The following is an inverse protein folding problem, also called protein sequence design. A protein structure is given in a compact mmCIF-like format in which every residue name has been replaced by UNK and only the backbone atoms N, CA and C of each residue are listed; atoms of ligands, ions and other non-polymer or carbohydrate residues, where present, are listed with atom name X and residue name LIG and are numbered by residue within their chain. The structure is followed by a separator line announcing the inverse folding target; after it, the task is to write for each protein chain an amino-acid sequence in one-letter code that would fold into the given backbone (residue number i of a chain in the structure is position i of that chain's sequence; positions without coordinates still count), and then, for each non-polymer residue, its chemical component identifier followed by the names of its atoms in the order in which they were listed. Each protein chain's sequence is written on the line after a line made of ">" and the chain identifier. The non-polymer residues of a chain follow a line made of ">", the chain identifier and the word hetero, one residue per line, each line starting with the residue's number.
data_IF_652778018238
#
_entry.id   IF_652778018238
#
_cell.length_a   1.000
_cell.length_b   1.000
_cell.length_c   1.000
_cell.angle_alpha   90.00
_cell.angle_beta   90.00
_cell.angle_gamma   90.00
#
_symmetry.space_group_name_H-M   'P 1'
#
loop_
_entity.id
_entity.type
_entity.pdbx_description
1 polymer ?
#
# COMPACT_ATOMS: atom_id res chain seq x y z
N UNK A 1 -38.72 -13.22 -68.21
CA UNK A 1 -36.96 -13.75 -68.79
C UNK A 1 -36.42 -13.03 -68.21
N UNK A 2 -35.06 -13.85 -67.79
CA UNK A 2 -33.74 -13.14 -67.29
C UNK A 2 -34.14 -12.94 -65.97
N UNK A 3 -33.77 -13.80 -64.66
CA UNK A 3 -32.24 -13.98 -64.37
C UNK A 3 -31.43 -13.55 -64.23
N UNK A 4 -30.79 -13.38 -62.81
CA UNK A 4 -29.13 -12.84 -62.34
C UNK A 4 -28.87 -12.10 -61.31
N UNK A 5 -28.76 -11.61 -60.24
CA UNK A 5 -27.89 -12.26 -60.18
C UNK A 5 -27.82 -12.18 -58.06
N UNK A 6 -28.02 -13.11 -57.27
CA UNK A 6 -27.02 -13.48 -56.76
C UNK A 6 -26.95 -12.78 -54.64
N UNK A 7 -27.03 -13.71 -53.94
CA UNK A 7 -26.16 -13.92 -52.74
C UNK A 7 -25.73 -12.96 -51.85
N UNK A 8 -25.49 -13.41 -50.32
CA UNK A 8 -25.52 -14.23 -49.56
C UNK A 8 -26.30 -13.65 -48.33
N UNK A 9 -27.17 -14.77 -47.70
CA UNK A 9 -26.70 -15.77 -46.50
C UNK A 9 -26.05 -14.76 -45.72
N UNK A 10 -26.19 -15.02 -44.66
CA UNK A 10 -25.76 -14.46 -43.08
C UNK A 10 -26.77 -14.05 -41.97
N UNK A 11 -26.55 -15.10 -41.21
CA UNK A 11 -27.11 -15.39 -40.40
C UNK A 11 -26.39 -14.28 -38.89
N UNK A 12 -27.22 -13.96 -37.85
CA UNK A 12 -26.86 -13.49 -36.88
C UNK A 12 -27.84 -13.75 -35.55
N UNK A 13 -27.70 -15.30 -35.17
CA UNK A 13 -27.31 -15.22 -33.75
C UNK A 13 -26.48 -14.42 -32.81
N UNK A 14 -27.46 -13.68 -31.53
CA UNK A 14 -26.33 -13.64 -30.30
C UNK A 14 -27.12 -12.00 -29.93
N UNK A 15 -27.20 -12.25 -28.19
CA UNK A 15 -27.19 -13.02 -27.35
C UNK A 15 -27.59 -12.04 -26.07
N UNK A 16 -28.63 -12.20 -25.85
CA UNK A 16 -28.72 -11.76 -23.97
C UNK A 16 -27.91 -12.43 -23.44
N UNK A 17 -27.08 -11.87 -22.67
CA UNK A 17 -26.09 -11.98 -21.51
C UNK A 17 -26.22 -10.83 -20.67
N UNK A 18 -27.51 -10.69 -20.24
CA UNK A 18 -28.07 -9.63 -18.78
C UNK A 18 -27.17 -9.90 -17.87
N UNK A 19 -25.98 -8.99 -17.64
CA UNK A 19 -24.95 -9.03 -16.62
C UNK A 19 -25.38 -8.22 -15.37
N UNK A 20 -25.11 -9.02 -14.43
CA UNK A 20 -25.87 -8.25 -13.26
C UNK A 20 -24.49 -7.06 -12.91
N UNK A 21 -25.15 -6.15 -12.74
CA UNK A 21 -24.51 -4.53 -12.24
C UNK A 21 -24.56 -4.47 -11.05
N UNK A 22 -23.41 -5.30 -10.72
CA UNK A 22 -22.65 -4.77 -9.03
C UNK A 22 -22.75 -3.48 -8.63
N UNK A 23 -23.58 -2.76 -8.26
CA UNK A 23 -23.61 -0.96 -7.80
C UNK A 23 -22.06 -1.13 -6.81
N UNK A 24 -21.29 -0.28 -7.67
CA UNK A 24 -20.27 -0.44 -6.50
C UNK A 24 -20.34 1.33 -6.20
N UNK A 25 -20.78 1.83 -4.65
CA UNK A 25 -21.67 3.50 -4.75
C UNK A 25 -20.14 4.06 -4.73
N UNK A 26 -20.94 5.42 -5.70
CA UNK A 26 -20.43 6.93 -6.07
C UNK A 26 -18.82 7.02 -5.12
N UNK A 27 -17.72 7.12 -5.52
CA UNK A 27 -16.63 7.94 -4.92
C UNK A 27 -17.15 9.40 -4.08
N UNK A 28 -16.95 9.27 -3.23
CA UNK A 28 -17.10 11.04 -2.48
C UNK A 28 -16.54 11.78 -2.95
N UNK A 29 -16.99 13.24 -3.20
CA UNK A 29 -16.74 14.82 -3.50
C UNK A 29 -15.20 14.75 -3.16
N UNK A 30 -14.39 15.56 -3.70
CA UNK A 30 -12.98 15.97 -3.66
C UNK A 30 -13.01 17.23 -2.89
N UNK A 31 -12.21 17.12 -1.41
CA UNK A 31 -11.92 18.20 -1.18
C UNK A 31 -10.22 18.79 -1.09
N UNK A 32 -10.01 19.54 -1.63
CA UNK A 32 -8.27 20.20 -2.13
C UNK A 32 -7.92 20.05 -0.36
N UNK A 33 -7.13 19.22 -0.65
CA UNK A 33 -5.85 19.26 0.69
C UNK A 33 -4.58 19.74 0.14
N UNK A 34 -4.19 21.52 0.16
CA UNK A 34 -3.04 22.07 0.29
C UNK A 34 -3.24 22.26 2.11
N UNK A 35 -2.75 21.04 2.39
CA UNK A 35 -2.48 21.10 3.86
C UNK A 35 -0.90 21.29 4.23
N UNK A 36 -1.16 22.88 4.76
CA UNK A 36 0.57 22.95 4.98
C UNK A 36 0.35 21.87 6.46
N UNK A 37 1.28 21.17 6.67
CA UNK A 37 1.10 19.95 7.42
C UNK A 37 1.49 20.46 9.03
N UNK A 38 0.69 20.60 9.85
CA UNK A 38 1.15 21.10 11.30
C UNK A 38 2.39 20.26 11.82
N UNK A 39 3.05 20.57 12.49
CA UNK A 39 4.29 19.55 12.98
C UNK A 39 3.77 18.33 13.47
N UNK A 40 3.12 17.05 12.53
CA UNK A 40 2.46 16.06 13.36
C UNK A 40 3.07 15.53 14.69
N UNK A 41 4.35 15.70 14.96
CA UNK A 41 5.17 15.71 16.70
C UNK A 41 4.15 16.30 17.34
N UNK A 42 3.53 17.60 17.16
CA UNK A 42 3.14 18.45 18.17
C UNK A 42 1.47 17.94 18.38
N UNK A 43 0.85 16.94 17.86
CA UNK A 43 -0.23 16.02 18.10
C UNK A 43 0.01 14.88 19.40
N UNK A 44 1.44 14.62 19.53
CA UNK A 44 2.29 13.41 20.63
C UNK A 44 1.87 14.42 22.20
N UNK A 45 1.17 13.47 22.81
CA UNK A 45 1.36 13.36 24.86
C UNK A 45 2.86 14.66 24.98
N UNK A 46 2.67 14.95 25.59
CA UNK A 46 3.57 16.36 26.51
C UNK A 46 4.68 15.67 27.34
N UNK A 47 4.72 14.81 27.12
CA UNK A 47 5.57 13.82 27.80
C UNK A 47 6.66 12.45 27.04
N UNK A 48 6.19 12.53 25.14
CA UNK A 48 6.98 12.34 24.60
C UNK A 48 7.56 13.60 23.87
N UNK A 49 9.04 12.91 23.49
CA UNK A 49 10.20 13.72 22.27
C UNK A 49 9.06 14.80 20.91
N UNK A 50 9.63 15.83 20.78
CA UNK A 50 8.67 16.38 19.58
C UNK A 50 9.97 16.43 18.78
N UNK A 51 11.12 16.08 19.10
CA UNK A 51 12.71 16.64 18.10
C UNK A 51 12.58 15.53 16.96
N UNK A 52 12.85 15.85 15.57
CA UNK A 52 13.04 15.04 14.40
C UNK A 52 12.17 15.75 13.63
N UNK A 53 11.97 14.91 12.66
CA UNK A 53 11.24 15.18 10.91
C UNK A 53 10.70 13.76 10.40
N UNK A 54 10.08 13.93 10.29
CA UNK A 54 8.88 12.79 9.39
C UNK A 54 9.05 13.15 8.00
N UNK A 55 8.99 12.35 7.34
CA UNK A 55 8.86 12.23 5.98
C UNK A 55 7.61 12.24 5.34
N UNK A 56 6.63 13.23 4.59
CA UNK A 56 5.92 12.63 3.86
C UNK A 56 5.40 11.48 2.98
N UNK A 57 4.83 10.89 2.70
CA UNK A 57 4.64 10.07 1.26
C UNK A 57 4.31 10.96 0.56
N UNK A 58 4.67 10.47 -0.68
CA UNK A 58 4.39 10.26 -2.10
C UNK A 58 2.93 9.28 -2.32
N UNK A 59 1.77 10.10 -3.26
CA UNK A 59 0.76 8.68 -3.38
C UNK A 59 1.42 8.00 -4.76
N UNK A 60 0.19 7.30 -5.18
CA UNK A 60 1.13 6.13 -6.05
C UNK A 60 0.47 7.09 -7.37
N UNK A 61 1.13 7.11 -8.43
CA UNK A 61 1.08 7.75 -9.33
C UNK A 61 0.21 6.89 -10.84
N UNK A 62 0.01 7.24 -11.59
CA UNK A 62 -0.97 6.47 -12.34
C UNK A 62 0.06 6.03 -13.74
N UNK A 63 0.34 5.11 -13.61
CA UNK A 63 1.55 3.97 -14.16
C UNK A 63 0.85 2.71 -15.03
N UNK A 64 2.06 2.18 -15.79
CA UNK A 64 2.06 0.52 -15.40
C UNK A 64 2.04 -0.57 -14.51
N UNK A 65 1.54 -1.37 -14.92
CA UNK A 65 0.95 -2.39 -14.07
C UNK A 65 2.48 -2.62 -13.14
N UNK A 66 4.05 -3.01 -13.55
CA UNK A 66 4.60 -3.28 -12.58
C UNK A 66 5.31 -1.89 -12.16
N UNK A 67 5.02 -1.06 -13.09
CA UNK A 67 5.54 0.67 -12.07
C UNK A 67 4.33 0.47 -10.83
N UNK A 68 3.44 0.54 -10.93
CA UNK A 68 2.23 0.67 -10.22
C UNK A 68 2.49 -0.47 -9.04
N UNK A 69 2.98 -2.05 -9.12
CA UNK A 69 3.31 -2.75 -8.37
C UNK A 69 4.88 -1.90 -7.45
N UNK A 70 5.84 -2.05 -8.02
CA UNK A 70 7.16 -1.28 -7.56
C UNK A 70 6.95 0.29 -6.77
N UNK A 71 5.98 1.01 -7.12
CA UNK A 71 5.35 1.85 -6.02
C UNK A 71 4.66 1.73 -5.00
N UNK A 72 3.87 1.02 -5.02
CA UNK A 72 3.79 0.08 -3.86
C UNK A 72 4.14 -0.45 -2.88
N UNK A 73 4.92 -1.29 -3.46
CA UNK A 73 6.22 -1.72 -2.79
C UNK A 73 7.44 -0.89 -2.00
N UNK A 74 7.38 0.06 -2.39
CA UNK A 74 8.61 1.51 -2.07
C UNK A 74 7.68 2.14 -1.11
N UNK A 75 6.06 2.20 -1.50
CA UNK A 75 5.80 3.39 -0.29
C UNK A 75 5.17 2.43 0.88
N UNK A 76 5.18 0.90 1.24
CA UNK A 76 5.11 0.34 1.96
C UNK A 76 6.32 0.18 2.63
N UNK A 77 6.85 -0.30 2.17
CA UNK A 77 8.87 -0.37 2.53
C UNK A 77 8.75 0.64 3.40
N UNK A 78 9.01 2.40 2.60
CA UNK A 78 9.03 3.65 3.54
C UNK A 78 8.14 3.53 4.51
N UNK A 79 7.13 3.25 4.44
CA UNK A 79 5.62 3.23 5.79
C UNK A 79 6.44 2.09 6.59
N UNK A 80 6.74 1.27 6.70
CA UNK A 80 7.34 0.46 7.58
C UNK A 80 8.58 0.38 8.50
N UNK A 81 9.48 1.59 7.78
CA UNK A 81 10.75 1.95 8.05
C UNK A 81 10.85 3.56 8.87
N UNK A 82 9.56 3.73 8.30
CA UNK A 82 9.62 5.37 8.90
C UNK A 82 9.62 5.45 10.30
N UNK A 83 10.57 6.81 10.66
CA UNK A 83 10.82 6.99 11.82
C UNK A 83 11.99 5.96 12.38
N UNK A 84 12.11 5.11 11.82
CA UNK A 84 13.57 4.17 12.53
C UNK A 84 15.03 5.15 12.86
N UNK A 85 15.36 5.71 11.87
CA UNK A 85 16.38 6.45 11.33
C UNK A 85 16.19 8.24 12.59
N UNK A 86 14.98 8.33 12.82
CA UNK A 86 15.24 9.25 13.76
C UNK A 86 15.22 8.61 15.00
N UNK A 87 14.54 7.20 15.63
CA UNK A 87 14.32 6.71 17.02
C UNK A 87 15.93 6.61 17.28
N UNK A 88 16.57 6.33 16.27
CA UNK A 88 18.39 5.47 15.77
C UNK A 88 18.91 6.81 16.41
N UNK A 89 18.98 8.11 15.99
CA UNK A 89 19.86 8.87 16.34
C UNK A 89 19.61 10.22 16.86
N UNK A 90 18.23 10.61 17.20
CA UNK A 90 17.81 11.90 17.98
C UNK A 90 17.80 10.54 19.59
N UNK A 91 18.79 11.71 20.01
CA UNK A 91 18.86 11.50 21.26
C UNK A 91 17.59 11.70 22.24
N UNK A 92 16.85 12.36 22.07
CA UNK A 92 15.24 12.25 22.92
C UNK A 92 15.07 11.30 22.73
N UNK A 93 14.76 10.52 21.27
CA UNK A 93 14.61 8.98 21.11
C UNK A 93 14.76 8.10 21.56
N UNK A 94 16.35 7.81 21.82
CA UNK A 94 16.92 7.14 21.55
C UNK A 94 17.18 6.69 23.44
N UNK A 95 16.69 7.89 24.35
CA UNK A 95 16.41 7.66 25.31
C UNK A 95 15.73 6.85 26.34
N UNK A 96 16.25 5.66 26.83
CA UNK A 96 15.91 4.24 27.46
C UNK A 96 14.03 4.61 28.48
N UNK A 97 14.51 6.11 28.74
CA UNK A 97 13.63 6.39 29.85
C UNK A 97 12.25 6.88 28.88
N UNK A 98 12.44 6.86 27.68
CA UNK A 98 11.18 7.55 27.10
C UNK A 98 10.02 6.54 27.26
N UNK A 99 8.79 6.57 27.27
CA UNK A 99 7.51 5.80 27.61
C UNK A 99 7.54 5.27 26.52
N UNK A 100 6.73 3.93 26.61
CA UNK A 100 6.64 2.97 25.56
C UNK A 100 5.58 3.66 24.74
N UNK A 101 4.51 4.15 25.09
CA UNK A 101 3.63 4.38 24.64
C UNK A 101 3.63 5.53 23.42
N UNK A 102 4.57 6.73 23.60
CA UNK A 102 5.42 7.03 22.73
C UNK A 102 5.66 6.93 21.43
N UNK A 103 6.22 5.62 21.29
CA UNK A 103 6.30 5.17 20.19
C UNK A 103 5.28 4.59 19.64
N UNK A 104 4.06 4.34 20.11
CA UNK A 104 3.04 3.34 19.87
C UNK A 104 2.33 4.66 19.13
N UNK A 105 1.92 6.08 19.27
CA UNK A 105 1.81 7.14 19.22
C UNK A 105 2.62 7.75 17.79
N UNK A 106 3.84 7.36 18.07
CA UNK A 106 4.76 7.42 17.04
C UNK A 106 4.52 7.10 15.86
N UNK A 107 4.05 5.45 15.76
CA UNK A 107 3.27 4.76 15.04
C UNK A 107 2.48 5.20 14.29
N UNK A 108 1.35 5.50 15.04
CA UNK A 108 -0.09 5.38 14.79
C UNK A 108 0.03 6.84 13.80
N UNK A 109 1.06 7.92 14.13
CA UNK A 109 0.98 9.00 13.36
C UNK A 109 1.77 8.79 12.12
N UNK A 110 2.92 8.32 12.08
CA UNK A 110 3.43 7.48 11.00
C UNK A 110 2.22 6.93 9.94
N UNK A 111 1.39 5.94 10.44
CA UNK A 111 0.38 5.51 10.00
C UNK A 111 -1.18 6.28 9.63
N UNK A 112 -0.80 7.00 10.05
CA UNK A 112 -2.14 8.38 9.86
C UNK A 112 -1.27 8.98 8.24
N UNK A 113 0.19 9.35 8.35
CA UNK A 113 0.89 10.21 7.06
C UNK A 113 0.92 9.41 6.18
N UNK A 114 1.63 8.03 6.13
CA UNK A 114 1.77 7.24 5.09
C UNK A 114 0.27 7.07 4.62
N UNK A 115 -0.73 5.98 5.20
CA UNK A 115 -2.38 5.45 4.99
C UNK A 115 -2.87 6.50 4.29
N UNK A 116 -3.04 7.81 4.51
CA UNK A 116 -3.46 8.49 3.79
C UNK A 116 -3.12 8.74 2.43
N UNK A 117 -1.92 9.16 2.59
CA UNK A 117 -1.48 8.79 0.53
C UNK A 117 -1.24 7.92 -0.22
N UNK A 118 -1.70 6.73 0.83
CA UNK A 118 -1.83 5.16 -0.26
C UNK A 118 -3.30 4.32 0.01
N UNK A 119 -3.91 4.67 0.95
CA UNK A 119 -5.38 3.82 1.12
C UNK A 119 -6.64 4.73 0.95
N UNK A 120 -7.34 3.88 0.59
CA UNK A 120 -8.17 5.01 0.66
C UNK A 120 -9.34 5.11 1.17
N UNK A 121 -9.68 6.08 1.69
CA UNK A 121 -10.49 6.15 3.05
C UNK A 121 -12.11 5.48 2.98
N UNK A 122 -12.66 5.43 1.53
CA UNK A 122 -13.74 4.34 0.96
C UNK A 122 -13.53 2.73 0.95
N UNK A 123 -11.79 2.34 0.96
CA UNK A 123 -11.62 0.87 0.80
C UNK A 123 -12.90 -0.07 1.53
N UNK A 124 -12.44 -1.43 1.61
CA UNK A 124 -13.18 -2.71 2.07
C UNK A 124 -12.28 -3.14 3.54
N UNK A 125 -12.74 -3.89 4.57
CA UNK A 125 -12.23 -4.43 5.00
C UNK A 125 -10.94 -4.37 5.35
N UNK A 126 -9.87 -5.15 3.98
CA UNK A 126 -9.08 -5.71 4.07
C UNK A 126 -7.72 -4.55 4.08
N UNK A 127 -8.03 -3.27 3.10
CA UNK A 127 -7.77 -2.02 3.94
C UNK A 127 -7.30 -1.57 4.77
N UNK A 128 -8.42 -2.27 5.79
CA UNK A 128 -7.79 -1.61 7.47
C UNK A 128 -7.62 -2.58 8.36
N UNK A 129 -7.43 -3.89 7.68
CA UNK A 129 -6.58 -4.85 8.32
C UNK A 129 -4.99 -4.40 8.15
N UNK A 130 -4.54 -4.18 6.95
CA UNK A 130 -3.33 -3.76 6.31
C UNK A 130 -2.86 -2.79 6.87
N UNK A 131 -3.77 -1.96 6.96
CA UNK A 131 -3.18 -0.06 7.39
C UNK A 131 -2.90 -0.70 9.28
N UNK A 132 -3.46 -1.47 9.66
CA UNK A 132 -3.22 -2.16 11.27
C UNK A 132 -1.92 -3.03 11.43
N UNK A 133 -1.89 -3.89 10.20
CA UNK A 133 -0.59 -4.68 10.34
C UNK A 133 0.38 -3.65 9.97
N UNK A 134 0.57 -2.83 9.47
CA UNK A 134 1.58 -1.85 9.09
C UNK A 134 2.48 -1.05 9.98
N UNK A 135 1.11 -0.30 10.70
CA UNK A 135 1.58 0.52 12.03
C UNK A 135 1.88 -0.45 13.03
N UNK A 136 1.69 -1.68 12.99
CA UNK A 136 2.07 -2.45 13.60
C UNK A 136 3.63 -2.92 13.25
N UNK A 137 4.14 -3.54 12.68
CA UNK A 137 5.32 -3.43 12.04
C UNK A 137 6.49 -2.12 11.82
N UNK A 138 5.27 -0.78 11.59
CA UNK A 138 6.40 -0.37 11.89
C UNK A 138 6.50 0.00 13.28
N UNK A 139 5.77 0.10 14.42
CA UNK A 139 6.28 0.23 15.48
C UNK A 139 7.00 -0.93 16.43
N UNK A 140 7.41 -2.59 15.95
CA UNK A 140 7.98 -3.33 16.26
C UNK A 140 9.48 -3.06 15.10
N UNK A 141 9.47 -2.18 13.97
CA UNK A 141 10.66 -1.44 13.72
C UNK A 141 11.23 -0.18 14.52
N UNK A 142 10.38 0.46 14.88
CA UNK A 142 11.26 1.93 16.01
C UNK A 142 11.61 0.94 17.30
N UNK A 143 11.04 0.17 17.88
CA UNK A 143 11.67 -0.66 19.09
C UNK A 143 12.75 -1.32 18.47
N UNK A 144 12.48 -2.26 17.67
CA UNK A 144 14.14 -2.47 17.49
C UNK A 144 15.20 -1.59 17.11
N UNK A 145 14.79 -0.66 16.32
CA UNK A 145 15.63 0.40 16.22
C UNK A 145 16.32 1.45 17.29
N UNK A 146 15.29 1.75 18.07
CA UNK A 146 15.46 2.04 19.67
C UNK A 146 16.57 1.17 20.30
N UNK A 147 16.04 0.08 20.13
CA UNK A 147 17.24 -1.59 21.42
C UNK A 147 18.76 -1.05 20.54
N UNK A 148 18.44 -1.81 19.12
CA UNK A 148 20.00 -1.75 18.26
C UNK A 148 21.24 -0.64 18.40
N UNK A 149 20.15 0.40 18.65
CA UNK A 149 21.07 1.97 18.25
C UNK A 149 21.03 2.15 16.58
N UNK A 150 20.33 1.71 15.61
CA UNK A 150 20.66 1.96 14.47
C UNK A 150 19.14 1.71 13.66
N UNK A 151 19.20 2.20 11.98
CA UNK A 151 17.48 2.01 11.42
C UNK A 151 17.39 1.27 11.10
N UNK A 152 16.46 -0.01 11.11
CA UNK A 152 15.98 -1.13 10.12
C UNK A 152 15.64 -0.26 9.25
N UNK A 153 15.55 -1.68 8.17
CA UNK A 153 15.50 -1.67 6.73
C UNK A 153 14.97 -2.90 5.83
N UNK A 154 13.72 -3.15 6.69
CA UNK A 154 12.51 -3.90 6.18
C UNK A 154 12.23 -3.48 4.66
N UNK A 155 13.00 -4.59 3.69
CA UNK A 155 12.45 -4.74 2.22
C UNK A 155 11.24 -5.44 1.84
N UNK A 156 10.86 -5.31 0.67
CA UNK A 156 9.85 -6.20 -0.33
C UNK A 156 10.17 -5.87 -1.54
N UNK A 157 10.86 -7.28 -1.87
CA UNK A 157 10.76 -7.36 -3.66
C UNK A 157 9.33 -8.01 -4.61
N UNK A 158 9.56 -7.59 -5.65
CA UNK A 158 8.54 -8.08 -6.34
C UNK A 158 9.33 -8.89 -7.66
N UNK A 159 8.47 -10.57 -6.93
CA UNK A 159 9.09 -11.61 -7.67
C UNK A 159 8.57 -12.00 -8.38
N UNK A 160 7.42 -11.59 -8.78
CA UNK A 160 6.16 -11.55 -10.56
C UNK A 160 5.41 -11.06 -10.08
N UNK A 161 4.98 -10.66 -11.18
CA UNK A 161 3.04 -10.31 -11.30
C UNK A 161 2.69 -11.46 -11.97
N UNK A 162 1.73 -11.64 -11.03
CA UNK A 162 1.33 -13.84 -11.85
C UNK A 162 -0.24 -12.87 -12.46
N UNK A 163 -1.22 -11.93 -12.31
CA UNK A 163 -1.78 -11.30 -13.05
C UNK A 163 -2.08 -9.95 -12.81
N UNK A 164 -2.70 -9.33 -13.59
CA UNK A 164 -2.53 -7.78 -13.99
C UNK A 164 -3.72 -7.47 -14.91
N UNK A 165 -4.63 -6.68 -14.96
CA UNK A 165 -5.61 -6.18 -15.09
C UNK A 165 -6.01 -4.91 -15.49
N UNK A 166 -5.90 -3.70 -16.44
CA UNK A 166 -5.69 -2.39 -16.18
C UNK A 166 -7.34 -1.66 -17.16
N UNK A 167 -7.71 -0.97 -16.25
CA UNK A 167 -8.91 -0.13 -17.59
C UNK A 167 -8.97 1.16 -16.99
N UNK A 168 -9.49 1.82 -17.25
CA UNK A 168 -9.92 3.71 -17.29
C UNK A 168 -10.31 3.35 -15.74
N UNK A 169 -11.30 2.73 -15.07
CA UNK A 169 -11.55 2.48 -13.58
C UNK A 169 -11.02 2.20 -12.33
N UNK A 170 -9.05 1.82 -13.15
CA UNK A 170 -8.93 1.19 -11.72
C UNK A 170 -7.86 -0.07 -12.41
N UNK A 171 -6.83 -0.62 -11.77
CA UNK A 171 -6.27 -1.88 -11.88
C UNK A 171 -6.57 -2.92 -10.65
N UNK A 172 -6.35 -3.68 -11.57
CA UNK A 172 -6.09 -5.19 -10.12
C UNK A 172 -4.59 -5.64 -10.98
N UNK A 173 -4.26 -6.18 -9.34
CA UNK A 173 -2.97 -6.65 -9.08
C UNK A 173 -2.95 -7.83 -8.59
N UNK A 174 -2.36 -9.09 -8.93
CA UNK A 174 -2.07 -10.22 -8.13
C UNK A 174 -0.50 -10.38 -7.90
N UNK A 175 0.56 -10.34 -6.83
CA UNK A 175 1.49 -10.09 -6.66
C UNK A 175 2.05 -11.11 -6.02
N UNK A 176 3.17 -11.41 -6.17
CA UNK A 176 4.44 -12.34 -5.42
C UNK A 176 5.51 -11.73 -4.61
N UNK A 177 5.22 -10.88 -3.27
CA UNK A 177 6.21 -10.66 -2.36
C UNK A 177 7.42 -11.31 -1.81
N UNK A 178 8.36 -10.96 -2.29
CA UNK A 178 9.92 -11.74 -1.09
C UNK A 178 9.76 -10.60 0.07
N UNK A 179 9.70 -10.88 1.28
CA UNK A 179 10.20 -9.99 2.63
C UNK A 179 11.30 -10.04 2.73
N UNK A 180 12.62 -9.17 2.83
CA UNK A 180 13.74 -9.27 3.31
C UNK A 180 14.08 -8.49 4.01
N UNK A 181 14.49 -9.19 5.61
CA UNK A 181 14.73 -8.86 7.16
C UNK A 181 15.94 -8.09 7.23
N UNK A 182 16.33 -7.12 8.42
CA UNK A 182 16.92 -6.21 9.11
C UNK A 182 18.53 -6.85 8.63
N UNK A 183 18.43 -7.95 8.42
CA UNK A 183 20.03 -8.62 7.97
C UNK A 183 20.13 -9.29 6.65
N UNK A 184 20.90 -8.81 6.02
CA UNK A 184 21.23 -9.09 4.60
C UNK A 184 21.20 -10.95 4.54
N UNK A 185 20.40 -11.45 4.15
CA UNK A 185 20.20 -12.97 4.44
C UNK A 185 18.57 -13.60 4.51
N UNK A 186 18.18 -13.16 5.75
CA UNK A 186 17.14 -13.77 6.45
C UNK A 186 15.99 -13.25 5.49
N UNK A 187 15.23 -14.14 4.65
CA UNK A 187 14.18 -14.21 4.09
C UNK A 187 12.81 -14.80 5.12
N UNK A 188 12.41 -13.61 5.52
CA UNK A 188 11.65 -13.65 6.20
C UNK A 188 9.85 -14.11 6.04
N UNK A 189 9.63 -14.40 4.78
CA UNK A 189 8.34 -15.17 4.17
C UNK A 189 8.71 -14.96 2.25
N UNK A 190 7.77 -15.59 1.67
CA UNK A 190 7.37 -15.20 0.39
C UNK A 190 5.74 -14.70 0.54
N UNK A 191 5.27 -13.54 0.00
CA UNK A 191 3.97 -13.26 0.31
C UNK A 191 3.17 -13.53 -1.19
N UNK A 192 2.00 -13.19 -1.10
CA UNK A 192 1.18 -13.47 -2.36
C UNK A 192 0.03 -12.01 -1.70
N UNK A 193 0.09 -11.15 -2.73
CA UNK A 193 -0.84 -9.70 -2.63
C UNK A 193 -2.23 -9.68 -3.71
N UNK A 194 -3.03 -9.23 -2.86
CA UNK A 194 -4.39 -9.07 -4.25
C UNK A 194 -4.67 -7.87 -3.82
N UNK A 195 -4.14 -6.76 -4.94
CA UNK A 195 -4.62 -5.51 -5.08
C UNK A 195 -5.78 -4.79 -5.87
N UNK A 196 -6.41 -3.59 -5.53
CA UNK A 196 -7.39 -2.93 -6.32
C UNK A 196 -7.16 -1.63 -6.17
N UNK A 197 -6.29 -0.77 -6.93
CA UNK A 197 -5.73 0.40 -7.14
C UNK A 197 -7.02 1.17 -8.06
N UNK A 198 -7.43 2.12 -7.52
CA UNK A 198 -8.36 2.91 -8.61
C UNK A 198 -7.65 4.72 -8.16
N UNK A 199 -8.21 5.71 -9.30
CA UNK A 199 -7.85 6.70 -9.05
C UNK A 199 -8.99 7.65 -8.29
N UNK A 200 -8.30 8.34 -7.64
CA UNK A 200 -9.25 9.70 -6.72
C UNK A 200 -8.77 10.70 -6.27
N UNK A 201 -9.22 11.08 -7.76
CA UNK A 201 -9.06 12.35 -8.01
C UNK A 201 -7.51 12.49 -9.04
N UNK A 202 -6.37 13.15 -8.77
CA UNK A 202 -4.84 13.28 -8.91
C UNK A 202 -4.45 12.28 -8.58
N UNK A 203 -4.83 11.32 -7.41
CA UNK A 203 -4.02 10.44 -6.76
C UNK A 203 -4.50 8.95 -7.32
N UNK A 204 -3.63 8.05 -7.28
CA UNK A 204 -4.11 6.62 -7.57
C UNK A 204 -4.40 6.19 -5.86
N UNK A 205 -5.06 5.56 -5.40
CA UNK A 205 -5.34 5.04 -4.05
C UNK A 205 -5.78 3.20 -4.17
N UNK A 206 -5.00 2.58 -2.72
CA UNK A 206 -5.64 1.56 -3.22
C UNK A 206 -6.79 1.37 -2.13
N UNK A 207 -7.73 0.39 -2.63
CA UNK A 207 -8.72 -0.31 -2.08
C UNK A 207 -9.39 -1.48 -1.75
N UNK A 208 -8.29 -2.10 -2.18
CA UNK A 208 -8.08 -3.47 -1.63
C UNK A 208 -6.86 -3.88 -1.14
N UNK A 209 -6.49 -4.23 -0.57
CA UNK A 209 -4.86 -5.35 0.11
C UNK A 209 -5.21 -6.36 0.75
N UNK A 210 -5.24 -8.02 -0.04
CA UNK A 210 -4.83 -8.95 1.04
C UNK A 210 -3.47 -9.59 0.79
N UNK A 211 -3.12 -9.69 2.17
CA UNK A 211 -1.74 -10.91 2.02
C UNK A 211 -2.25 -11.76 1.92
N UNK A 212 -1.30 -12.99 1.60
CA UNK A 212 -1.69 -14.29 2.13
C UNK A 212 0.12 -14.64 1.79
N UNK A 213 0.34 -16.27 2.89
CA UNK A 213 1.50 -16.51 2.89
C UNK A 213 1.43 -17.43 1.68
N UNK A 214 2.40 -17.37 0.45
CA UNK A 214 2.42 -17.73 -0.31
C UNK A 214 3.11 -19.79 -0.23
N UNK A 215 1.77 -20.37 -0.56
CA UNK A 215 1.90 -21.67 -0.62
C UNK A 215 3.72 -22.33 -1.16
N UNK A 216 4.08 -23.31 -0.32
CA UNK A 216 5.66 -23.87 -0.87
C UNK A 216 5.09 -24.69 -1.94
N UNK A 217 5.37 -24.83 -3.55
CA UNK A 217 5.03 -25.14 -4.86
C UNK A 217 4.81 -24.55 -5.76
N UNK A 218 3.99 -23.35 -5.69
CA UNK A 218 3.31 -22.69 -6.75
C UNK A 218 4.42 -22.08 -7.73
N UNK A 219 5.94 -21.80 -7.25
CA UNK A 219 6.72 -21.44 -8.28
C UNK A 219 7.82 -21.93 -8.74
N UNK A 220 7.25 -22.64 -10.23
CA UNK A 220 8.49 -23.76 -10.64
C UNK A 220 8.93 -22.42 -11.81
N UNK A 221 10.44 -22.28 -11.40
CA UNK A 221 11.47 -21.82 -12.32
C UNK A 221 11.66 -22.49 -13.89
#
# INVERSE_FOLDING_TARGET
>A
MKQLARLLAGTLLAGFLGACTVLVPDPPELVPSTVQVPDRLAELPPDCPRTGSLVESEGLDARSEAQSAADLLTAVDEWSNAGSTMVANEPDWADPDVPEHCLVDLAEIIGGIHGSALLATGGDQTVAVFRKELTGENLDNLKAARTQGHATNIRRELVVVQRASTSQDGMFLNLVVRRLGSGAGESSGMEEWFVIVAPQGQEDLVFHLETKDAEHGSFTW
#
